data_IF_726292842549
#
_entry.id   IF_726292842549
#
_cell.length_a   1.000
_cell.length_b   1.000
_cell.length_c   1.000
_cell.angle_alpha   90.00
_cell.angle_beta   90.00
_cell.angle_gamma   90.00
#
_symmetry.space_group_name_H-M   'P 1'
#
loop_
_entity.id
_entity.type
_entity.pdbx_description
1 polymer ?
#
# COMPACT_ATOMS: atom_id res chain seq x y z
N UNK A 1 2.65 21.55 5.45
CA UNK A 1 3.38 20.00 5.91
C UNK A 1 4.14 20.05 7.15
N UNK A 2 3.81 19.59 8.05
CA UNK A 2 4.92 19.57 9.35
C UNK A 2 6.16 19.25 9.07
N UNK A 3 7.23 18.76 9.70
CA UNK A 3 8.65 17.99 9.67
C UNK A 3 8.42 16.71 10.03
N UNK A 4 7.04 16.17 10.96
CA UNK A 4 7.06 14.88 11.31
C UNK A 4 6.18 14.32 10.69
N UNK A 5 5.35 15.28 9.30
CA UNK A 5 4.13 14.85 8.75
C UNK A 5 5.48 14.31 7.66
N UNK A 6 6.25 14.96 6.92
CA UNK A 6 6.98 15.19 5.92
C UNK A 6 8.03 13.42 6.17
N UNK A 7 8.14 13.77 7.11
CA UNK A 7 9.10 12.55 7.64
C UNK A 7 8.19 10.94 7.39
N UNK A 8 7.34 10.96 7.83
CA UNK A 8 6.58 9.73 7.82
C UNK A 8 5.66 9.92 6.53
N UNK A 9 5.90 11.11 5.73
CA UNK A 9 5.42 10.88 4.58
C UNK A 9 6.39 10.10 3.64
N UNK A 10 7.42 9.71 3.55
CA UNK A 10 8.61 9.66 2.76
C UNK A 10 8.91 7.87 3.56
N UNK A 11 8.70 7.92 4.87
CA UNK A 11 8.72 6.55 5.27
C UNK A 11 7.43 5.54 5.22
N UNK A 12 6.29 6.24 4.71
CA UNK A 12 5.22 5.38 4.19
C UNK A 12 5.43 4.98 2.44
N UNK A 13 6.39 6.19 2.11
CA UNK A 13 6.68 6.13 0.23
C UNK A 13 7.57 4.87 0.23
N UNK A 14 8.62 4.71 0.90
CA UNK A 14 9.69 3.77 0.52
C UNK A 14 8.88 2.06 1.27
N UNK A 15 8.20 2.04 2.49
CA UNK A 15 7.47 1.16 2.55
C UNK A 15 6.64 0.34 1.49
N UNK A 16 6.37 1.45 1.03
CA UNK A 16 4.76 0.86 -0.04
C UNK A 16 5.74 0.61 -1.53
N UNK A 17 6.66 1.09 -1.74
CA UNK A 17 7.50 1.05 -3.16
C UNK A 17 8.19 -0.40 -2.57
N UNK A 18 9.02 -1.11 -1.35
CA UNK A 18 9.37 -2.52 -1.34
C UNK A 18 7.89 -3.07 -1.37
N UNK A 19 6.96 -3.02 -1.15
CA UNK A 19 5.62 -3.53 -1.49
C UNK A 19 5.35 -3.69 -2.74
N UNK A 20 5.56 -3.04 -3.65
CA UNK A 20 5.34 -3.35 -4.75
C UNK A 20 6.49 -3.47 -5.44
N UNK A 21 7.23 -3.55 -5.43
CA UNK A 21 8.06 -4.52 -6.22
C UNK A 21 7.73 -6.11 -5.64
N UNK A 22 7.61 -6.29 -4.64
CA UNK A 22 7.17 -7.99 -4.26
C UNK A 22 5.65 -7.84 -5.09
N UNK A 23 5.10 -6.82 -5.32
CA UNK A 23 3.31 -7.51 -6.20
C UNK A 23 3.62 -7.09 -7.28
N UNK A 24 4.80 -6.35 -7.83
CA UNK A 24 4.83 -6.63 -9.23
C UNK A 24 5.52 -7.80 -10.38
N UNK A 25 6.07 -8.89 -8.92
CA UNK A 25 6.56 -10.41 -9.13
C UNK A 25 5.41 -10.73 -8.99
N UNK A 26 4.58 -10.73 -7.90
CA UNK A 26 3.61 -12.18 -7.91
C UNK A 26 2.37 -11.62 -8.58
N UNK A 27 1.87 -10.50 -8.58
CA UNK A 27 0.27 -10.28 -8.72
C UNK A 27 0.20 -9.93 -10.07
N UNK A 28 -0.53 -10.53 -11.01
CA UNK A 28 -0.80 -10.30 -12.41
C UNK A 28 -1.65 -9.23 -12.13
N UNK A 29 -0.62 -8.14 -13.64
CA UNK A 29 -2.15 -7.19 -14.18
C UNK A 29 -1.38 -5.85 -12.67
N UNK A 30 -0.65 -5.73 -11.86
CA UNK A 30 -0.92 -4.80 -11.01
C UNK A 30 0.47 -3.97 -11.84
N UNK A 31 0.10 -2.78 -11.25
CA UNK A 31 0.83 -1.75 -12.17
C UNK A 31 1.49 -0.94 -10.85
N UNK A 32 1.17 -0.08 -9.78
CA UNK A 32 1.63 0.47 -8.52
C UNK A 32 1.24 0.40 -7.72
N UNK A 33 1.20 0.99 -6.42
CA UNK A 33 0.53 1.52 -5.22
C UNK A 33 0.73 2.70 -4.61
N UNK A 34 -0.07 3.39 -4.30
CA UNK A 34 -0.04 4.49 -3.68
C UNK A 34 -0.86 5.10 -2.34
N UNK A 35 -0.77 5.98 -1.84
CA UNK A 35 -1.36 6.18 -0.44
C UNK A 35 -2.00 7.57 -0.42
N UNK A 36 -3.43 7.35 0.32
CA UNK A 36 -4.34 8.61 0.79
C UNK A 36 -3.95 9.04 1.88
N UNK A 37 -3.92 10.45 2.93
CA UNK A 37 -3.71 10.32 4.57
C UNK A 37 -4.15 11.84 4.63
N UNK A 38 -4.81 12.02 5.56
CA UNK A 38 -5.04 12.92 6.37
C UNK A 38 -4.31 13.00 7.71
N UNK A 39 -3.32 13.72 7.60
CA UNK A 39 -2.48 13.70 8.45
C UNK A 39 -2.57 14.41 9.81
N UNK A 40 -3.88 15.08 9.99
CA UNK A 40 -4.52 15.54 11.26
C UNK A 40 -5.37 14.59 11.97
N UNK A 41 -5.70 13.46 11.38
CA UNK A 41 -6.01 11.84 11.54
C UNK A 41 -5.52 11.09 11.33
N UNK A 42 -4.64 10.83 11.41
CA UNK A 42 -3.64 9.86 11.07
C UNK A 42 -3.39 8.64 12.25
N UNK A 43 -3.46 7.62 12.52
CA UNK A 43 -3.23 6.84 11.35
C UNK A 43 -4.65 6.50 10.46
N UNK A 44 -5.81 6.87 11.42
CA UNK A 44 -7.51 6.37 10.62
C UNK A 44 -7.37 6.72 9.34
N UNK A 45 -6.78 7.73 9.07
CA UNK A 45 -7.40 7.98 7.89
C UNK A 45 -6.29 7.65 6.38
N UNK A 46 -5.83 7.18 6.83
CA UNK A 46 -4.49 6.35 5.64
C UNK A 46 -5.03 5.43 5.03
N UNK A 47 -5.18 5.43 3.72
CA UNK A 47 -5.42 4.58 2.60
C UNK A 47 -4.73 4.35 1.60
N UNK A 48 -4.60 2.67 1.26
CA UNK A 48 -3.66 2.32 0.10
C UNK A 48 -4.21 1.62 -0.51
N UNK A 49 -4.19 2.45 -1.96
CA UNK A 49 -4.51 2.31 -3.24
C UNK A 49 -3.80 1.54 -3.88
N UNK A 50 -3.88 -0.20 -4.43
CA UNK A 50 -3.27 -0.68 -6.19
C UNK A 50 -3.87 -0.38 -7.09
N UNK A 51 -3.03 -0.09 -7.93
CA UNK A 51 -3.61 0.20 -9.21
C UNK A 51 -3.28 -0.98 -10.21
N UNK A 52 -4.55 -1.41 -11.05
CA UNK A 52 -4.06 -2.60 -12.09
C UNK A 52 -4.18 -1.95 -13.43
N UNK A 53 -3.85 -2.92 -14.44
CA UNK A 53 -4.05 -2.48 -15.75
C UNK A 53 -5.31 -2.75 -16.59
N UNK A 54 -6.09 -3.73 -15.86
CA UNK A 54 -7.27 -4.00 -16.41
C UNK A 54 -8.30 -4.21 -15.55
N UNK A 55 -9.81 -3.85 -15.78
CA UNK A 55 -10.64 -4.55 -14.74
C UNK A 55 -10.85 -5.59 -14.41
N UNK A 56 -10.49 -6.58 -15.56
CA UNK A 56 -10.82 -8.03 -15.68
C UNK A 56 -9.64 -8.54 -14.17
N UNK A 57 -8.10 -7.78 -13.97
CA UNK A 57 -7.27 -8.14 -13.60
C UNK A 57 -7.76 -7.53 -11.80
N UNK A 58 -8.01 -6.63 -12.00
CA UNK A 58 -8.37 -6.17 -10.43
C UNK A 58 -9.21 -7.16 -9.84
N UNK A 59 -10.55 -7.43 -10.75
CA UNK A 59 -11.41 -8.59 -10.41
C UNK A 59 -10.92 -9.51 -10.05
N UNK A 60 -9.88 -10.32 -10.90
CA UNK A 60 -9.03 -11.18 -10.35
C UNK A 60 -8.53 -11.41 -9.26
N UNK A 61 -8.14 -10.13 -8.32
CA UNK A 61 -7.12 -10.29 -7.50
C UNK A 61 -8.13 -9.84 -6.53
N UNK A 62 -9.75 -9.57 -6.54
CA UNK A 62 -9.94 -9.17 -5.31
C UNK A 62 -10.72 -10.51 -5.11
N UNK A 63 -11.02 -11.86 -5.68
CA UNK A 63 -11.75 -12.53 -5.64
C UNK A 63 -10.38 -13.90 -4.96
N UNK A 64 -9.46 -13.88 -5.05
CA UNK A 64 -8.22 -14.55 -4.46
C UNK A 64 -7.83 -14.42 -3.39
N UNK A 65 -7.62 -15.70 -2.45
CA UNK A 65 -6.35 -15.06 -1.61
C UNK A 65 -5.30 -14.26 -1.05
N UNK A 66 -4.75 -13.92 -2.41
CA UNK A 66 -3.51 -13.15 -2.60
C UNK A 66 -3.98 -11.45 -2.18
N UNK A 67 -5.13 -11.17 -2.21
CA UNK A 67 -5.74 -9.65 -1.15
C UNK A 67 -5.27 -9.79 -0.12
N UNK A 68 -5.85 -10.72 0.78
CA UNK A 68 -5.37 -10.97 2.30
C UNK A 68 -3.92 -11.23 2.21
N UNK A 69 -3.35 -12.06 1.40
CA UNK A 69 -1.70 -11.90 1.74
C UNK A 69 -0.96 -10.34 1.50
N UNK A 70 -1.18 -10.11 0.61
CA UNK A 70 -1.17 -8.57 0.90
C UNK A 70 -1.44 -7.29 1.17
N UNK A 71 -2.23 -7.42 2.23
CA UNK A 71 -2.77 -6.89 3.51
C UNK A 71 -2.25 -6.93 4.69
N UNK A 72 -1.49 -7.93 4.63
CA UNK A 72 -0.63 -8.27 6.18
C UNK A 72 0.47 -8.38 5.45
N UNK A 73 0.89 -8.09 4.29
CA UNK A 73 2.36 -7.56 3.68
C UNK A 73 2.27 -6.67 4.32
N UNK A 74 1.33 -5.12 4.15
CA UNK A 74 1.37 -3.79 4.28
C UNK A 74 1.45 -3.65 5.76
N UNK A 75 0.43 -4.35 6.46
CA UNK A 75 0.42 -4.51 8.05
C UNK A 75 1.70 -4.87 8.48
N UNK A 76 2.26 -5.23 8.21
CA UNK A 76 3.79 -6.30 8.72
C UNK A 76 4.41 -4.80 8.87
N UNK A 77 5.14 -4.21 7.48
CA UNK A 77 5.87 -3.21 6.78
C UNK A 77 5.40 -1.52 6.84
N UNK A 78 4.16 -1.72 7.73
CA UNK A 78 3.17 -0.29 8.77
C UNK A 78 3.96 -0.86 9.90
N UNK A 79 3.69 -1.64 10.58
CA UNK A 79 3.97 -2.13 12.08
C UNK A 79 5.81 -1.55 12.23
N UNK A 80 6.53 -1.81 11.52
CA UNK A 80 8.01 -1.60 11.61
C UNK A 80 8.15 0.14 11.53
N UNK A 81 7.33 0.88 11.34
CA UNK A 81 7.35 2.04 11.97
C UNK A 81 6.03 2.70 13.08
N UNK A 82 5.58 1.89 13.76
CA UNK A 82 4.36 1.94 14.62
C UNK A 82 3.40 2.34 14.17
N UNK A 83 2.56 1.67 13.18
CA UNK A 83 1.65 2.02 12.71
C UNK A 83 0.24 0.98 12.93
#
# INVERSE_FOLDING_TARGET
MRKTDKKLDNQLRHLLTEVCEVALKDINGFQWITHLVNYSNFPKSLQVVCVFDTNENLSWFMSQNTKTELARLIQLKLSTINI
#
